data_IF_538131162831
#
_entry.id   IF_538131162831
#
_cell.length_a   1.000
_cell.length_b   1.000
_cell.length_c   1.000
_cell.angle_alpha   90.00
_cell.angle_beta   90.00
_cell.angle_gamma   90.00
#
_symmetry.space_group_name_H-M   'P 1'
#
loop_
_entity.id
_entity.type
_entity.pdbx_description
1 polymer ?
#
# COMPACT_ATOMS: atom_id res chain seq x y z
N UNK A 1 -5.66 -2.22 0.03
CA UNK A 1 -6.80 -2.99 0.08
C UNK A 1 -7.96 -2.79 -1.31
N UNK A 2 -7.50 -1.70 -2.04
CA UNK A 2 -8.79 -1.67 -2.99
C UNK A 2 -8.60 -2.71 -4.12
N UNK A 3 -7.08 -3.04 -4.37
CA UNK A 3 -6.61 -3.71 -5.81
C UNK A 3 -7.23 -5.63 -5.90
N UNK A 4 -6.80 -6.03 -4.20
CA UNK A 4 -7.60 -7.36 -4.13
C UNK A 4 -9.05 -7.74 -4.35
N UNK A 5 -9.98 -6.82 -3.70
CA UNK A 5 -11.56 -6.71 -4.23
C UNK A 5 -11.24 -6.51 -5.74
N UNK A 6 -10.73 -5.80 -6.60
CA UNK A 6 -11.34 -5.33 -7.99
C UNK A 6 -10.61 -6.90 -8.77
N UNK A 7 -9.60 -7.25 -8.34
CA UNK A 7 -8.44 -8.31 -9.59
C UNK A 7 -8.41 -9.31 -8.74
N UNK A 8 -8.66 -9.84 -7.37
CA UNK A 8 -7.87 -11.10 -6.49
C UNK A 8 -6.64 -10.71 -6.33
N UNK A 9 -5.78 -10.11 -6.62
CA UNK A 9 -4.25 -9.88 -6.09
C UNK A 9 -4.35 -8.17 -5.51
N UNK A 10 -2.63 -8.52 -4.96
CA UNK A 10 -2.12 -7.20 -4.67
C UNK A 10 -1.33 -6.67 -6.04
N UNK A 11 -1.18 -4.83 -5.73
CA UNK A 11 -0.12 -4.35 -6.80
C UNK A 11 1.00 -4.77 -6.87
N UNK A 12 1.39 -4.73 -8.41
CA UNK A 12 2.48 -4.86 -8.61
C UNK A 12 3.62 -4.54 -7.58
N UNK A 13 3.40 -3.43 -7.35
CA UNK A 13 4.55 -2.95 -6.88
C UNK A 13 4.61 -3.30 -5.15
N UNK A 14 3.54 -3.58 -4.35
CA UNK A 14 3.22 -4.13 -3.05
C UNK A 14 4.32 -5.17 -3.70
N UNK A 15 3.55 -6.50 -4.30
CA UNK A 15 4.64 -7.84 -4.71
C UNK A 15 5.92 -7.38 -4.41
N UNK A 16 6.39 -6.30 -5.27
CA UNK A 16 7.96 -6.16 -5.72
C UNK A 16 8.46 -5.34 -4.15
N UNK A 17 7.70 -5.02 -3.78
CA UNK A 17 8.63 -3.90 -2.37
C UNK A 17 8.26 -5.23 -0.91
N UNK A 18 7.63 -5.61 -0.55
CA UNK A 18 7.67 -6.38 0.27
C UNK A 18 8.24 -7.44 0.09
N UNK A 19 7.68 -8.43 -1.13
CA UNK A 19 8.58 -9.49 -1.99
C UNK A 19 8.07 -10.70 -0.92
N UNK A 20 8.92 -11.81 -0.23
CA UNK A 20 8.57 -13.09 0.30
C UNK A 20 7.60 -12.56 1.80
N UNK A 21 7.88 -11.34 2.05
CA UNK A 21 7.09 -11.03 3.67
C UNK A 21 5.56 -10.58 3.17
N UNK A 22 5.31 -10.24 1.94
CA UNK A 22 3.98 -10.31 1.85
C UNK A 22 2.94 -11.51 1.40
N UNK A 23 1.94 -11.97 2.10
CA UNK A 23 1.46 -13.21 1.97
C UNK A 23 0.75 -13.47 0.65
N UNK A 24 0.99 -14.60 -0.41
CA UNK A 24 0.55 -15.13 -1.33
C UNK A 24 -1.06 -15.72 -1.57
N UNK A 25 -2.05 -15.01 -2.08
CA UNK A 25 -3.60 -15.82 -2.60
C UNK A 25 -3.07 -16.99 -3.03
N UNK A 26 -3.64 -18.11 -2.82
CA UNK A 26 -4.01 -18.90 -3.12
C UNK A 26 -5.01 -18.86 -4.45
N UNK A 27 -5.44 -19.71 -5.62
CA UNK A 27 -6.42 -19.37 -6.38
C UNK A 27 -7.60 -19.35 -6.18
N UNK A 28 -7.82 -20.15 -5.34
CA UNK A 28 -8.75 -20.22 -4.32
C UNK A 28 -9.76 -18.87 -3.86
N UNK A 29 -8.30 -18.49 -3.16
CA UNK A 29 -8.30 -17.22 -2.16
C UNK A 29 -8.87 -16.06 -3.15
N UNK A 30 -8.10 -16.05 -3.90
CA UNK A 30 -7.99 -14.93 -5.16
C UNK A 30 -9.50 -14.52 -6.11
N UNK A 31 -10.30 -16.22 -6.17
CA UNK A 31 -11.38 -16.11 -6.90
C UNK A 31 -12.24 -15.65 -6.14
N UNK A 32 -12.40 -16.00 -4.50
CA UNK A 32 -13.27 -15.52 -3.12
C UNK A 32 -13.56 -14.33 -3.10
N UNK A 33 -12.03 -13.45 -3.04
CA UNK A 33 -12.06 -11.89 -2.87
C UNK A 33 -11.96 -10.76 -3.66
N UNK A 34 -11.90 -12.14 -5.08
CA UNK A 34 -12.13 -10.86 -6.37
C UNK A 34 -14.25 -10.57 -6.71
N UNK A 35 -14.66 -9.47 -6.43
CA UNK A 35 -15.80 -8.72 -6.74
C UNK A 35 -16.70 -9.24 -5.50
N UNK A 36 -15.94 -9.29 -4.30
CA UNK A 36 -16.21 -9.95 -2.94
C UNK A 36 -17.03 -8.70 -2.20
N UNK A 37 -17.49 -7.34 -2.97
CA UNK A 37 -18.24 -5.99 -2.52
C UNK A 37 -18.66 -4.99 -3.52
N UNK A 38 -20.14 -5.51 -2.53
CA UNK A 38 -21.21 -4.25 -4.08
C UNK A 38 -21.08 -3.45 -4.26
N UNK A 39 -20.30 -2.21 -3.10
CA UNK A 39 -20.16 -1.39 -2.95
C UNK A 39 -18.66 -0.89 -2.02
N UNK A 40 -18.37 0.05 -2.02
CA UNK A 40 -16.85 0.63 -1.89
C UNK A 40 -16.88 1.99 -1.40
N UNK A 41 -17.12 2.32 0.21
CA UNK A 41 -17.00 3.53 0.62
C UNK A 41 -16.10 4.16 0.94
N UNK A 42 -15.67 5.48 0.80
CA UNK A 42 -14.46 6.35 1.12
C UNK A 42 -14.56 6.87 1.61
N UNK A 43 -13.82 7.48 2.95
CA UNK A 43 -13.64 8.02 4.24
C UNK A 43 -12.43 9.02 3.98
N UNK A 44 -12.75 10.23 4.03
CA UNK A 44 -11.75 11.23 3.71
C UNK A 44 -11.03 11.87 5.05
N UNK A 45 -10.35 12.21 5.87
CA UNK A 45 -9.92 13.00 6.76
C UNK A 45 -8.85 14.15 6.63
N UNK A 46 -7.76 13.81 6.38
CA UNK A 46 -6.90 15.02 5.69
C UNK A 46 -5.89 14.28 4.73
N UNK A 47 -5.41 15.58 3.92
CA UNK A 47 -4.14 15.07 3.28
C UNK A 47 -2.88 15.20 3.18
N UNK A 48 -2.17 14.28 2.72
CA UNK A 48 -0.73 14.41 3.54
C UNK A 48 0.02 14.56 1.68
N UNK A 49 1.54 15.32 2.16
CA UNK A 49 2.29 15.26 1.00
C UNK A 49 3.49 14.30 1.27
N UNK A 50 3.34 13.61 -0.20
CA UNK A 50 4.59 12.45 -0.35
C UNK A 50 5.75 12.83 -1.20
N UNK A 51 6.50 12.65 -1.11
CA UNK A 51 8.37 12.42 -1.80
C UNK A 51 8.79 10.99 -1.85
N UNK A 52 9.03 10.77 -2.80
CA UNK A 52 9.65 9.41 -3.02
C UNK A 52 11.14 9.56 -2.35
N UNK A 53 11.06 8.22 -1.76
CA UNK A 53 12.19 7.62 -1.41
C UNK A 53 12.69 6.39 -1.27
N UNK A 54 13.68 6.25 -2.62
CA UNK A 54 13.96 4.34 -2.58
C UNK A 54 14.91 4.32 -1.93
N UNK A 55 15.52 5.20 -0.85
CA UNK A 55 16.69 4.51 -0.08
C UNK A 55 15.78 3.47 1.10
N UNK A 56 14.55 3.91 1.03
CA UNK A 56 13.85 2.79 2.43
C UNK A 56 14.08 1.69 1.85
N UNK A 57 14.00 1.04 0.69
CA UNK A 57 13.79 -0.41 0.08
C UNK A 57 15.44 -0.62 0.42
N UNK A 58 16.53 -0.24 0.74
CA UNK A 58 17.85 -0.58 0.69
C UNK A 58 18.27 -0.45 2.29
N UNK A 59 17.02 -0.62 3.41
CA UNK A 59 17.59 -0.94 4.42
C UNK A 59 17.16 -2.46 4.66
N UNK A 60 17.50 -2.91 5.76
CA UNK A 60 17.99 -4.55 6.43
C UNK A 60 16.48 -4.96 6.80
N UNK A 61 16.04 -3.97 8.21
CA UNK A 61 14.84 -4.31 8.65
C UNK A 61 13.85 -2.97 8.55
N UNK A 62 13.09 -3.53 7.35
CA UNK A 62 11.80 -2.75 6.87
C UNK A 62 10.74 -3.26 7.47
N UNK A 63 9.84 -2.00 8.01
CA UNK A 63 8.41 -2.45 7.70
C UNK A 63 7.66 -2.06 7.02
N UNK A 64 6.22 -2.11 7.21
CA UNK A 64 5.16 -1.77 6.14
C UNK A 64 5.09 -0.73 5.63
N UNK A 65 5.56 -0.08 6.39
CA UNK A 65 5.88 1.41 5.92
C UNK A 65 7.06 1.99 5.50
N UNK A 66 8.34 1.36 5.45
CA UNK A 66 9.61 1.48 4.68
C UNK A 66 9.23 0.71 3.47
N UNK A 67 8.42 -0.34 2.99
CA UNK A 67 7.82 -0.95 1.49
C UNK A 67 7.39 -0.20 0.49
N UNK A 68 6.57 0.94 1.49
CA UNK A 68 6.09 2.12 0.39
C UNK A 68 7.19 2.66 -0.44
N UNK A 69 8.24 2.70 -0.03
CA UNK A 69 9.38 3.72 -0.77
C UNK A 69 8.95 5.25 -0.75
N UNK A 70 8.30 5.38 -0.04
CA UNK A 70 7.39 7.00 0.37
C UNK A 70 8.09 7.56 1.59
N UNK A 71 8.28 8.69 1.63
CA UNK A 71 7.90 10.02 2.87
C UNK A 71 7.49 10.87 2.87
N UNK A 72 6.04 10.47 3.91
CA UNK A 72 5.07 11.42 4.17
C UNK A 72 5.21 12.58 4.96
N UNK A 73 4.78 13.48 5.36
CA UNK A 73 4.96 15.11 5.63
C UNK A 73 3.83 15.73 5.55
N UNK A 74 3.39 16.46 6.35
CA UNK A 74 2.80 17.42 6.75
C UNK A 74 3.33 19.06 6.84
N UNK A 75 3.16 19.73 5.97
CA UNK A 75 3.04 21.05 6.31
C UNK A 75 2.53 21.57 6.80
N UNK A 76 3.52 21.82 8.46
CA UNK A 76 2.84 22.96 9.44
C UNK A 76 3.22 24.04 8.83
N UNK A 77 2.68 25.04 8.39
CA UNK A 77 2.82 26.42 8.18
C UNK A 77 3.64 26.88 9.47
N UNK A 78 5.05 27.17 8.75
CA UNK A 78 5.46 28.01 10.18
C UNK A 78 4.91 29.70 9.89
N UNK A 79 4.71 29.88 9.98
CA UNK A 79 3.92 31.20 10.16
C UNK A 79 5.17 31.71 10.86
N UNK A 80 6.37 32.57 10.53
CA UNK A 80 7.13 33.07 10.66
C UNK A 80 6.76 34.94 10.65
#
# INVERSE_FOLDING_TARGET
VANPLVYGDYPKTMKQNAGSRLPAFTDRESQQIKGSADFIGVINYCMIYIKDNPSSLKQEHRDWSADTATMAFCMFSTYH
#
